data_IF_593038751651
#
_entry.id   IF_593038751651
#
_cell.length_a   1.000
_cell.length_b   1.000
_cell.length_c   1.000
_cell.angle_alpha   90.00
_cell.angle_beta   90.00
_cell.angle_gamma   90.00
#
_symmetry.space_group_name_H-M   'P 1'
#
loop_
_entity.id
_entity.type
_entity.pdbx_description
1 polymer ?
#
# COMPACT_ATOMS: atom_id res chain seq x y z
N UNK A 1 0.53 17.96 -7.30
CA UNK A 1 0.46 16.83 -7.65
C UNK A 1 0.63 15.88 -5.89
N UNK A 2 0.04 15.01 -5.88
CA UNK A 2 -0.11 14.22 -5.01
C UNK A 2 1.23 13.67 -4.61
N UNK A 3 1.69 13.67 -3.32
CA UNK A 3 2.91 12.85 -2.63
C UNK A 3 2.47 11.47 -2.38
N UNK A 4 3.47 10.43 -3.25
CA UNK A 4 3.41 8.86 -2.51
C UNK A 4 4.03 8.42 -1.17
N UNK A 5 3.47 7.98 -0.64
CA UNK A 5 4.03 7.33 0.82
C UNK A 5 4.00 5.67 0.77
N UNK A 6 4.73 4.93 0.81
CA UNK A 6 4.73 3.67 0.78
C UNK A 6 5.71 3.23 2.24
N UNK A 7 4.71 3.11 3.31
CA UNK A 7 5.31 2.29 4.34
C UNK A 7 5.96 0.46 4.11
N UNK A 8 7.68 0.52 4.40
CA UNK A 8 7.98 -1.02 4.10
C UNK A 8 8.83 -0.65 5.23
N UNK A 9 8.85 -1.92 6.10
CA UNK A 9 9.41 -2.77 7.05
C UNK A 9 10.35 -3.60 6.68
N UNK A 10 12.10 -3.03 6.76
CA UNK A 10 12.98 -3.95 5.88
C UNK A 10 13.06 -4.94 6.91
N UNK A 11 13.17 -6.31 6.82
CA UNK A 11 12.97 -7.46 7.52
C UNK A 11 11.91 -8.02 8.73
N UNK A 12 10.64 -7.10 8.15
CA UNK A 12 9.80 -7.28 9.00
C UNK A 12 8.77 -8.39 8.98
N UNK A 13 8.13 -8.93 9.77
CA UNK A 13 7.52 -10.69 9.84
C UNK A 13 6.09 -10.36 8.25
N UNK A 14 6.94 -11.18 7.59
CA UNK A 14 5.83 -11.79 7.34
C UNK A 14 5.29 -13.20 7.36
N UNK A 15 4.28 -13.08 7.00
CA UNK A 15 4.18 -14.89 7.08
C UNK A 15 4.29 -15.50 5.75
N UNK A 16 4.81 -15.16 5.10
CA UNK A 16 5.48 -15.64 3.64
C UNK A 16 6.79 -16.33 3.61
N UNK A 17 7.49 -15.17 5.03
CA UNK A 17 9.31 -15.87 5.54
C UNK A 17 10.15 -15.71 4.34
N UNK A 18 9.49 -14.82 3.03
CA UNK A 18 10.50 -14.49 2.17
C UNK A 18 10.49 -13.09 1.83
N UNK A 19 11.46 -12.58 1.99
CA UNK A 19 12.27 -11.14 2.38
C UNK A 19 12.30 -10.40 0.75
N UNK A 20 12.74 -11.68 -0.10
CA UNK A 20 12.85 -10.96 -1.32
C UNK A 20 11.78 -10.83 -2.29
N UNK A 21 10.87 -12.06 -2.19
CA UNK A 21 9.17 -11.77 -2.57
C UNK A 21 9.01 -10.85 -1.96
N UNK A 22 8.77 -9.98 -0.54
CA UNK A 22 8.27 -8.99 0.10
C UNK A 22 9.20 -7.50 -1.15
N UNK A 23 10.49 -7.73 -0.86
CA UNK A 23 10.88 -6.58 -2.32
C UNK A 23 10.46 -6.61 -3.58
N UNK A 24 10.28 -7.95 -4.00
CA UNK A 24 9.36 -7.60 -5.30
C UNK A 24 8.18 -6.95 -5.38
N UNK A 25 7.22 -7.13 -4.36
CA UNK A 25 5.63 -6.92 -4.16
C UNK A 25 6.38 -5.55 -4.12
N UNK A 26 6.78 -4.87 -3.08
CA UNK A 26 7.48 -3.41 -2.89
C UNK A 26 7.55 -2.86 -4.65
N UNK A 27 8.47 -3.59 -5.25
CA UNK A 27 8.82 -2.84 -6.59
C UNK A 27 7.56 -2.93 -7.08
N UNK A 28 6.75 -3.67 -7.27
CA UNK A 28 5.51 -3.56 -8.22
C UNK A 28 4.08 -2.75 -8.15
N UNK A 29 4.52 -2.25 -6.42
CA UNK A 29 3.75 -0.97 -6.03
C UNK A 29 4.94 0.24 -6.06
N UNK A 30 6.04 0.35 -6.17
CA UNK A 30 6.76 1.56 -6.43
C UNK A 30 6.86 2.01 -8.08
N UNK A 31 6.65 0.90 -9.11
CA UNK A 31 6.29 0.72 -10.22
C UNK A 31 5.28 1.89 -10.48
N UNK A 32 4.05 1.24 -9.87
CA UNK A 32 2.73 1.66 -10.27
C UNK A 32 2.56 2.91 -10.17
N UNK A 33 3.45 3.55 -8.88
CA UNK A 33 3.47 5.16 -8.46
C UNK A 33 4.51 5.76 -9.19
N UNK A 34 5.54 5.21 -9.87
CA UNK A 34 6.24 5.70 -10.65
C UNK A 34 5.78 5.95 -11.94
N UNK A 35 4.73 5.27 -12.73
CA UNK A 35 3.96 6.02 -13.74
C UNK A 35 3.01 6.98 -13.88
N UNK A 36 3.07 7.52 -12.54
CA UNK A 36 2.11 8.66 -12.13
C UNK A 36 2.22 9.67 -11.45
N UNK A 37 3.70 9.32 -10.87
CA UNK A 37 4.62 10.49 -9.63
C UNK A 37 5.36 10.52 -10.10
N UNK A 38 6.68 11.75 -9.64
CA UNK A 38 8.09 11.69 -10.11
C UNK A 38 9.03 10.99 -8.87
N UNK A 39 8.08 10.30 -7.87
CA UNK A 39 9.00 9.57 -6.83
C UNK A 39 8.17 8.91 -5.81
N UNK A 40 8.07 7.85 -5.55
CA UNK A 40 7.59 7.26 -4.24
C UNK A 40 9.02 7.24 -3.24
N UNK A 41 7.54 7.68 -1.93
CA UNK A 41 8.23 8.04 -0.96
C UNK A 41 8.50 6.71 -0.24
N UNK A 42 9.24 5.52 0.02
CA UNK A 42 9.21 4.27 0.67
C UNK A 42 9.84 4.60 2.05
N UNK A 43 9.29 4.46 3.65
CA UNK A 43 9.30 4.52 4.64
C UNK A 43 9.48 3.89 5.58
N UNK A 44 10.37 3.66 6.58
CA UNK A 44 10.75 2.71 7.77
C UNK A 44 10.70 3.85 8.69
N UNK A 45 10.06 3.44 9.98
CA UNK A 45 10.94 3.89 11.53
C UNK A 45 9.65 3.72 13.00
N UNK A 46 9.86 4.49 13.76
CA UNK A 46 9.39 3.55 15.25
C UNK A 46 8.04 3.50 14.98
N UNK A 47 7.82 3.29 16.13
CA UNK A 47 6.15 3.04 15.95
C UNK A 47 5.38 2.22 14.94
N UNK A 48 6.12 1.35 14.32
CA UNK A 48 4.77 0.60 13.28
C UNK A 48 4.54 1.34 12.38
N UNK A 49 3.93 0.69 11.46
CA UNK A 49 3.20 1.22 10.21
C UNK A 49 2.46 2.73 10.24
N UNK A 50 1.60 2.95 11.36
CA UNK A 50 1.29 4.21 11.95
C UNK A 50 2.02 5.40 11.96
N UNK A 51 3.59 5.15 12.93
CA UNK A 51 4.34 5.80 13.35
C UNK A 51 5.05 6.42 11.85
N UNK A 52 5.66 4.70 11.31
CA UNK A 52 6.44 5.45 10.32
C UNK A 52 6.00 6.49 9.13
N UNK A 53 5.06 6.22 8.95
CA UNK A 53 4.09 7.10 8.20
C UNK A 53 3.76 8.37 8.42
N UNK A 54 3.38 8.69 9.82
CA UNK A 54 3.01 9.92 10.80
C UNK A 54 4.80 10.92 10.57
N UNK A 55 5.82 9.95 10.91
CA UNK A 55 7.04 10.50 10.33
C UNK A 55 6.93 11.01 9.21
N UNK A 56 6.47 10.39 8.22
CA UNK A 56 6.96 10.94 7.18
C UNK A 56 6.60 11.85 6.48
N UNK A 57 5.09 12.01 7.19
CA UNK A 57 3.51 13.23 6.48
C UNK A 57 4.40 14.68 7.55
N UNK A 58 4.81 14.42 8.59
CA UNK A 58 5.21 15.36 9.44
C UNK A 58 5.69 16.58 8.37
N UNK A 59 6.53 16.61 7.48
CA UNK A 59 7.14 16.93 6.85
C UNK A 59 6.75 17.36 5.24
N UNK A 60 5.47 16.73 4.86
CA UNK A 60 4.66 16.98 4.05
C UNK A 60 3.84 18.05 4.16
N UNK A 61 3.15 18.52 3.18
CA UNK A 61 2.08 19.77 2.74
C UNK A 61 1.52 18.81 1.57
N UNK A 62 0.21 19.33 1.87
CA UNK A 62 -0.98 19.07 0.52
C UNK A 62 -1.31 17.69 0.77
N UNK A 63 -1.57 16.89 -0.89
CA UNK A 63 -1.97 16.15 -1.09
C UNK A 63 -1.36 14.84 -0.83
N UNK A 64 -1.43 13.77 0.04
CA UNK A 64 -0.91 12.39 -0.06
C UNK A 64 -1.99 11.43 -0.24
N UNK A 65 -0.99 10.48 -0.53
CA UNK A 65 -1.63 9.15 -1.03
C UNK A 65 -0.73 8.09 -0.58
N UNK A 66 -1.43 7.27 0.65
CA UNK A 66 -0.38 5.94 1.45
C UNK A 66 -0.69 4.83 0.80
N UNK A 67 0.16 3.78 0.28
CA UNK A 67 -0.37 2.78 0.13
C UNK A 67 1.00 1.43 0.38
N UNK A 68 0.07 0.41 0.96
CA UNK A 68 0.66 -0.37 1.64
C UNK A 68 1.81 -1.25 0.49
N UNK A 69 2.75 -1.77 0.88
CA UNK A 69 4.15 -2.21 -0.05
C UNK A 69 2.91 -3.41 -0.67
N UNK A 70 2.66 -4.87 0.01
CA UNK A 70 2.29 -6.07 0.22
C UNK A 70 1.06 -6.10 -1.24
N UNK A 71 0.86 -5.13 -1.63
CA UNK A 71 -0.38 -4.92 -2.96
C UNK A 71 0.36 -5.34 -4.42
N UNK A 72 0.48 -6.79 -4.83
CA UNK A 72 1.88 -7.00 -6.15
C UNK A 72 0.22 -6.91 -7.25
N UNK A 73 -0.72 -6.49 -7.10
CA UNK A 73 -2.01 -6.30 -7.98
C UNK A 73 -2.48 -4.87 -8.69
N UNK A 74 -1.61 -3.92 -7.96
CA UNK A 74 -1.47 -2.58 -8.05
C UNK A 74 -1.32 -2.47 -9.15
N UNK A 75 -2.60 -1.19 -9.85
CA UNK A 75 -2.10 -0.48 -10.90
C UNK A 75 -1.89 0.75 -10.97
N UNK A 76 -1.32 1.70 -11.93
CA UNK A 76 -1.62 3.39 -11.95
C UNK A 76 -2.99 4.30 -11.96
N UNK A 77 -4.06 3.18 -12.87
CA UNK A 77 -5.37 4.21 -12.98
C UNK A 77 -5.74 3.96 -11.64
N UNK A 78 -5.84 2.90 -10.57
CA UNK A 78 -6.58 2.46 -9.65
C UNK A 78 -5.84 3.76 -8.34
N UNK A 79 -4.22 3.95 -8.49
CA UNK A 79 -3.91 4.76 -7.97
C UNK A 79 -4.45 6.34 -7.88
N UNK A 80 -4.68 6.61 -9.01
CA UNK A 80 -5.01 7.72 -9.78
C UNK A 80 -6.43 7.74 -9.56
N UNK A 81 -7.61 7.11 -9.25
CA UNK A 81 -8.82 7.23 -8.96
C UNK A 81 -8.74 6.69 -7.49
N UNK A 82 -7.75 6.47 -6.96
CA UNK A 82 -7.93 7.11 -5.42
C UNK A 82 -7.75 8.15 -4.95
N UNK A 83 -6.57 8.54 -5.33
CA UNK A 83 -5.86 10.43 -5.48
C UNK A 83 -6.79 11.20 -5.66
N UNK A 84 -7.63 10.91 -6.99
CA UNK A 84 -9.07 11.95 -7.24
C UNK A 84 -10.03 11.93 -6.66
N UNK A 85 -10.19 10.91 -5.61
CA UNK A 85 -11.59 10.45 -4.96
C UNK A 85 -10.75 11.50 -3.33
N UNK A 86 -9.72 11.57 -3.32
CA UNK A 86 -9.23 12.08 -1.52
C UNK A 86 -10.97 12.84 -0.50
N UNK A 87 -10.51 12.52 0.25
CA UNK A 87 -10.40 11.54 1.14
C UNK A 87 -11.28 10.22 0.90
N UNK A 88 -9.95 9.46 0.66
CA UNK A 88 -10.96 8.20 0.37
C UNK A 88 -9.91 6.81 0.51
N UNK A 89 -10.38 5.79 0.96
CA UNK A 89 -9.83 4.53 1.84
C UNK A 89 -10.39 3.54 0.58
N UNK A 90 -8.76 2.56 0.79
CA UNK A 90 -9.31 0.91 0.25
C UNK A 90 -9.04 -0.43 1.26
N UNK A 91 -10.06 -0.52 1.91
CA UNK A 91 -9.84 -1.87 2.48
C UNK A 91 -9.69 -3.10 2.18
N UNK A 92 -8.69 -3.70 2.94
CA UNK A 92 -8.47 -4.77 2.96
C UNK A 92 -9.07 -6.14 3.24
N UNK A 93 -9.18 -7.11 2.48
CA UNK A 93 -10.40 -8.35 2.75
C UNK A 93 -10.94 -8.18 4.45
N UNK A 94 -9.96 -8.37 4.99
CA UNK A 94 -10.04 -8.36 7.17
C UNK A 94 -10.55 -7.42 7.07
N UNK A 95 -10.67 -5.94 6.92
CA UNK A 95 -11.36 -4.84 7.23
C UNK A 95 -9.80 -4.21 7.89
N UNK A 96 -8.87 -4.13 7.61
CA UNK A 96 -8.02 -3.22 7.51
C UNK A 96 -7.44 -2.43 6.75
N UNK A 97 -6.89 -1.31 6.35
CA UNK A 97 -6.36 -0.55 6.07
C UNK A 97 -4.93 -0.79 4.91
N UNK A 98 -5.43 -0.67 3.66
CA UNK A 98 -4.18 -0.93 2.37
C UNK A 98 -4.09 0.11 1.68
N UNK A 99 -4.99 1.35 1.85
CA UNK A 99 -4.69 2.57 0.83
C UNK A 99 -5.08 3.54 1.67
N UNK A 100 -4.51 5.25 1.56
CA UNK A 100 -6.07 6.11 1.76
C UNK A 100 -5.06 7.10 1.09
N UNK A 101 -5.78 8.12 0.21
CA UNK A 101 -5.60 9.26 0.05
C UNK A 101 -6.50 10.38 0.48
N UNK A 102 -5.42 11.46 1.22
CA UNK A 102 -5.48 12.80 1.65
C UNK A 102 -5.72 14.03 1.06
N UNK A 103 -6.54 15.04 1.55
CA UNK A 103 -6.54 15.99 0.66
C UNK A 103 -5.15 17.32 1.40
N UNK A 104 -5.07 16.90 2.69
CA UNK A 104 -3.71 17.30 2.93
C UNK A 104 -2.86 16.33 4.06
N UNK A 105 -1.52 16.04 4.52
CA UNK A 105 -0.52 15.40 5.25
C UNK A 105 -1.55 15.19 6.39
N UNK A 106 -1.34 16.85 6.74
CA UNK A 106 -2.13 16.63 8.14
C UNK A 106 -3.00 16.43 8.51
N UNK A 107 -4.31 16.30 7.76
CA UNK A 107 -5.37 14.96 8.32
C UNK A 107 -5.35 13.97 8.93
N UNK A 108 -3.75 13.13 8.99
CA UNK A 108 -3.75 12.24 9.32
C UNK A 108 -3.40 11.93 10.35
N UNK A 109 -3.93 10.81 11.01
CA UNK A 109 -4.01 10.33 12.21
C UNK A 109 -3.59 8.69 12.20
N UNK A 110 -2.75 8.24 12.89
CA UNK A 110 -2.43 6.98 12.81
C UNK A 110 -3.57 6.14 13.64
N UNK A 111 -4.36 5.29 12.47
CA UNK A 111 -5.40 4.23 13.31
C UNK A 111 -5.31 2.92 12.75
N UNK A 112 -4.16 2.33 12.21
CA UNK A 112 -3.96 0.78 11.65
C UNK A 112 -4.01 0.28 12.56
N UNK A 113 -4.43 -1.36 11.83
CA UNK A 113 -5.14 -2.24 12.95
C UNK A 113 -6.19 -2.73 12.54
N UNK A 114 -6.88 -3.75 13.19
CA UNK A 114 -8.04 -4.28 13.18
C UNK A 114 -8.81 -3.76 13.26
N UNK A 115 -9.79 -3.46 11.99
CA UNK A 115 -11.19 -2.77 11.83
C UNK A 115 -10.66 -1.03 11.61
N UNK A 116 -9.00 -0.75 10.98
CA UNK A 116 -8.78 0.48 10.82
C UNK A 116 -9.94 0.87 9.88
N UNK A 117 -10.29 0.44 8.73
CA UNK A 117 -10.89 0.95 7.66
C UNK A 117 -11.95 1.84 7.68
N UNK A 118 -12.96 1.21 9.13
CA UNK A 118 -14.27 1.58 9.29
C UNK A 118 -13.79 2.72 10.12
N UNK A 119 -12.59 2.89 11.15
CA UNK A 119 -11.79 4.44 11.75
C UNK A 119 -11.50 5.21 11.04
N UNK A 120 -10.80 4.82 10.05
CA UNK A 120 -10.31 5.86 8.82
C UNK A 120 -11.42 6.22 8.51
N UNK A 121 -12.27 5.83 7.24
CA UNK A 121 -13.51 6.33 6.71
C UNK A 121 -14.34 7.28 7.64
N UNK A 122 -14.61 6.53 8.78
CA UNK A 122 -14.84 7.75 9.70
C UNK A 122 -14.10 9.23 10.45
N UNK A 123 -13.67 9.26 10.78
CA UNK A 123 -12.47 10.01 10.97
C UNK A 123 -12.48 11.19 9.60
N UNK A 124 -11.74 10.35 8.82
CA UNK A 124 -11.48 11.50 7.70
C UNK A 124 -12.79 11.75 6.78
N UNK A 125 -13.95 11.50 6.87
CA UNK A 125 -15.23 11.57 6.17
C UNK A 125 -14.89 10.65 4.73
N UNK A 126 -14.32 9.92 4.78
CA UNK A 126 -13.63 9.47 3.26
C UNK A 126 -14.34 8.63 3.08
N UNK A 127 -14.59 8.06 1.64
CA UNK A 127 -15.34 7.41 0.60
C UNK A 127 -14.17 6.15 0.46
N UNK A 128 -15.10 4.91 0.71
CA UNK A 128 -14.54 3.79 0.54
C UNK A 128 -14.78 3.34 -0.68
N UNK A 129 -13.44 3.02 -1.58
CA UNK A 129 -13.77 2.84 -2.77
C UNK A 129 -13.48 0.79 -3.05
N UNK A 130 -13.75 0.18 -4.13
CA UNK A 130 -13.63 -0.83 -4.19
C UNK A 130 -12.75 -0.83 -5.55
N UNK A 131 -11.21 -0.68 -5.28
CA UNK A 131 -10.33 -1.31 -6.14
C UNK A 131 -9.65 -2.45 -6.15
N UNK A 132 -9.76 -3.85 -6.88
CA UNK A 132 -8.97 -5.03 -6.45
C UNK A 132 -7.71 -5.09 -6.36
N UNK A 133 -6.81 -4.29 -7.27
CA UNK A 133 -5.20 -4.14 -7.12
C UNK A 133 -5.25 -3.64 -5.56
N UNK A 134 -5.91 -2.50 -5.29
CA UNK A 134 -5.44 -1.74 -3.50
C UNK A 134 -6.04 -2.64 -2.81
N UNK A 135 -6.79 -3.30 -3.02
CA UNK A 135 -7.93 -4.68 -1.86
C UNK A 135 -6.92 -5.54 -1.21
N UNK A 136 -6.68 -6.82 -2.36
CA UNK A 136 -5.77 -7.75 -2.63
C UNK A 136 -4.85 -7.56 -1.71
N UNK A 137 -3.95 -7.28 -0.45
CA UNK A 137 -3.11 -7.80 0.04
C UNK A 137 -2.76 -9.31 -0.02
N UNK A 138 -1.54 -9.27 0.36
CA UNK A 138 -0.58 -10.50 -0.05
C UNK A 138 0.24 -10.76 1.28
N UNK A 139 -0.02 -11.64 2.15
CA UNK A 139 0.50 -11.83 3.79
C UNK A 139 1.10 -13.38 3.93
N UNK A 140 0.46 -14.33 2.87
CA UNK A 140 0.52 -15.87 2.51
C UNK A 140 0.84 -16.21 1.41
N UNK A 141 0.67 -17.58 1.17
CA UNK A 141 1.42 -17.95 -0.03
C UNK A 141 -0.68 -18.34 -0.36
N UNK A 142 -1.42 -18.43 0.42
CA UNK A 142 -2.48 -18.74 0.08
C UNK A 142 -2.99 -17.37 -0.37
N UNK A 143 -2.63 -16.28 -0.25
CA UNK A 143 -3.35 -15.05 -0.93
C UNK A 143 -2.73 -14.81 -1.96
N UNK A 144 -1.21 -15.22 -2.23
CA UNK A 144 -0.39 -15.36 -3.65
C UNK A 144 -0.95 -15.89 -4.35
N UNK A 145 -1.38 -17.20 -4.22
CA UNK A 145 -2.12 -18.19 -5.41
C UNK A 145 -3.38 -17.75 -5.91
N UNK A 146 -4.22 -17.00 -4.72
CA UNK A 146 -5.55 -16.15 -5.12
C UNK A 146 -5.43 -15.44 -6.40
N UNK A 147 -4.49 -14.54 -6.44
CA UNK A 147 -4.37 -13.09 -7.10
C UNK A 147 -3.24 -13.45 -8.15
N UNK A 148 -2.58 -14.79 -8.57
CA UNK A 148 -1.41 -14.97 -9.18
C UNK A 148 -1.79 -14.72 -10.71
N UNK A 149 -3.12 -14.71 -10.94
CA UNK A 149 -3.10 -14.14 -12.72
C UNK A 149 -2.82 -12.60 -12.87
N UNK A 150 -2.86 -12.02 -12.03
CA UNK A 150 -3.05 -10.34 -11.42
C UNK A 150 -1.89 -9.48 -11.02
N UNK A 151 -0.93 -10.60 -11.09
CA UNK A 151 0.53 -10.57 -10.04
C UNK A 151 0.87 -9.23 -10.98
N UNK A 152 1.51 -8.25 -10.72
CA UNK A 152 2.72 -7.36 -10.93
C UNK A 152 3.86 -8.37 -11.84
N UNK A 153 4.79 -7.16 -12.52
CA UNK A 153 6.07 -8.12 -13.20
C UNK A 153 6.96 -8.47 -12.33
N UNK A 154 7.31 -7.78 -11.00
CA UNK A 154 8.33 -7.98 -10.30
C UNK A 154 8.18 -9.10 -9.51
N UNK A 155 6.96 -9.17 -8.93
CA UNK A 155 6.36 -10.69 -7.95
C UNK A 155 6.92 -11.54 -9.42
N UNK A 156 6.19 -11.54 -10.16
CA UNK A 156 5.95 -12.87 -11.77
C UNK A 156 7.22 -13.31 -11.75
N UNK A 157 8.16 -12.23 -12.41
CA UNK A 157 9.88 -12.28 -12.52
C UNK A 157 10.50 -13.38 -11.11
N UNK A 158 10.05 -13.07 -10.09
CA UNK A 158 10.52 -13.54 -9.06
C UNK A 158 10.29 -14.89 -8.68
N UNK A 159 8.51 -15.13 -8.93
CA UNK A 159 8.11 -16.86 -8.84
C UNK A 159 8.57 -17.64 -9.76
N UNK A 160 8.86 -17.31 -10.95
CA UNK A 160 9.33 -18.02 -11.97
C UNK A 160 10.62 -18.49 -12.21
N UNK A 161 11.24 -17.03 -11.09
CA UNK A 161 13.08 -17.88 -10.86
C UNK A 161 12.91 -18.82 -9.81
N UNK A 162 12.30 -18.56 -8.93
CA UNK A 162 11.93 -19.70 -7.39
C UNK A 162 11.37 -21.01 -8.05
N UNK A 163 10.77 -21.03 -9.05
CA UNK A 163 10.45 -22.20 -9.36
C UNK A 163 11.10 -23.15 -10.47
N UNK A 164 12.34 -22.64 -10.68
CA UNK A 164 13.86 -22.97 -11.56
C UNK A 164 14.55 -23.47 -10.83
N UNK A 165 14.60 -22.86 -9.67
CA UNK A 165 15.38 -23.00 -8.66
C UNK A 165 15.41 -24.45 -7.93
#
# INVERSE_FOLDING_TARGET
MAAYVIPYRIGGKTRLGDPKLALAMLSDVTDAVNEIADEALVVDGPGGQGGAVAGALAVLRGPVTIVNADLPCVRSPELEQLTASAPAIVAARDGTTNAISLRDAGDFVPLYGRGSAARFAAQLGATRLALPGLRDDVDTWADLERVRDRLGKNTRRYLSRLARA
#
